data_IF_061410250390
#
_entry.id   IF_061410250390
#
_cell.length_a   1.000
_cell.length_b   1.000
_cell.length_c   1.000
_cell.angle_alpha   90.00
_cell.angle_beta   90.00
_cell.angle_gamma   90.00
#
_symmetry.space_group_name_H-M   'P 1'
#
loop_
_entity.id
_entity.type
_entity.pdbx_description
1 polymer ?
#
# COMPACT_ATOMS: atom_id res chain seq x y z
N UNK A 1 18.89 3.78 -11.08
CA UNK A 1 17.93 3.28 -9.89
C UNK A 1 18.16 3.77 -8.85
N UNK A 2 16.72 4.99 -8.70
CA UNK A 2 16.49 5.65 -7.69
C UNK A 2 15.43 5.43 -6.52
N UNK A 3 16.08 4.94 -5.19
CA UNK A 3 15.54 4.69 -4.27
C UNK A 3 14.44 5.91 -3.68
N UNK A 4 13.60 5.73 -3.57
CA UNK A 4 12.70 6.61 -3.00
C UNK A 4 12.26 6.43 -1.74
N UNK A 5 12.80 7.37 -0.89
CA UNK A 5 12.83 6.92 0.31
C UNK A 5 11.66 8.21 1.06
N UNK A 6 10.55 7.68 1.32
CA UNK A 6 9.20 7.76 2.03
C UNK A 6 9.62 8.35 3.45
N UNK A 7 9.05 9.38 3.87
CA UNK A 7 9.37 9.77 5.06
C UNK A 7 8.10 9.68 5.70
N UNK A 8 8.00 8.65 7.24
CA UNK A 8 7.14 8.05 7.79
C UNK A 8 7.06 9.32 8.92
N UNK A 9 6.04 10.09 9.82
CA UNK A 9 6.30 10.72 10.91
C UNK A 9 6.77 10.41 12.12
N UNK A 10 6.76 8.42 12.90
CA UNK A 10 6.90 7.54 13.39
C UNK A 10 8.52 6.78 12.96
N UNK A 11 9.75 7.74 12.67
CA UNK A 11 10.93 7.39 13.00
C UNK A 11 11.75 5.89 11.83
N UNK A 12 11.27 6.66 10.27
CA UNK A 12 12.34 5.38 9.74
C UNK A 12 12.28 4.08 9.45
N UNK A 13 10.37 3.66 8.97
CA UNK A 13 10.07 3.14 8.91
C UNK A 13 10.65 1.88 7.53
N UNK A 14 11.76 1.22 7.92
CA UNK A 14 12.31 0.47 6.80
C UNK A 14 11.90 -0.95 6.25
N UNK A 15 11.29 -0.02 4.44
CA UNK A 15 10.68 -0.91 3.63
C UNK A 15 11.46 -1.99 2.51
N UNK A 16 11.06 -3.38 2.82
CA UNK A 16 11.79 -3.67 2.27
C UNK A 16 10.80 -4.41 0.48
N UNK A 17 11.07 -4.08 -0.18
CA UNK A 17 10.72 -4.23 -1.37
C UNK A 17 10.88 -5.75 -1.32
N UNK A 18 9.95 -6.72 -2.04
CA UNK A 18 10.22 -8.19 -2.44
C UNK A 18 10.65 -8.25 -4.13
N UNK A 19 10.84 -9.11 -4.53
CA UNK A 19 11.18 -9.86 -6.11
C UNK A 19 9.73 -9.70 -6.68
N UNK A 20 9.00 -10.29 -5.78
CA UNK A 20 7.03 -10.69 -5.98
C UNK A 20 6.37 -8.82 -6.42
N UNK A 21 7.39 -7.89 -5.46
CA UNK A 21 6.34 -6.40 -5.90
C UNK A 21 5.88 -6.26 -4.48
N UNK A 22 5.95 -7.01 -4.22
CA UNK A 22 4.97 -6.38 -2.57
C UNK A 22 6.22 -6.04 -1.99
N UNK A 23 5.61 -5.18 -0.45
CA UNK A 23 6.47 -4.30 0.24
C UNK A 23 6.39 -5.30 1.69
N UNK A 24 7.81 -5.48 2.77
CA UNK A 24 7.69 -5.55 3.87
C UNK A 24 7.98 -4.74 4.53
N UNK A 25 7.81 -4.58 5.94
CA UNK A 25 8.23 -3.46 6.90
C UNK A 25 7.95 -4.65 8.10
N UNK A 26 8.87 -4.34 8.84
CA UNK A 26 9.25 -4.83 10.57
C UNK A 26 9.36 -3.62 11.36
N UNK A 27 7.97 -3.49 11.92
CA UNK A 27 8.20 -2.62 13.15
C UNK A 27 7.88 -3.17 14.44
N UNK A 28 8.50 -2.83 15.80
CA UNK A 28 8.70 -3.39 16.99
C UNK A 28 7.35 -2.83 17.48
N UNK A 29 6.40 -3.75 17.96
CA UNK A 29 5.35 -2.78 18.77
C UNK A 29 5.62 -2.10 19.67
N UNK A 30 6.54 -1.97 20.91
CA UNK A 30 6.87 -1.44 21.68
C UNK A 30 7.05 0.80 21.13
N UNK A 31 7.23 0.52 19.59
CA UNK A 31 7.64 1.90 18.73
C UNK A 31 6.02 2.45 18.34
N UNK A 32 5.27 1.40 18.28
CA UNK A 32 4.52 1.90 17.55
C UNK A 32 2.77 1.81 17.79
N UNK A 33 1.69 2.34 18.06
CA UNK A 33 0.59 1.80 18.72
C UNK A 33 -0.43 0.94 17.55
N UNK A 34 -0.93 -0.12 17.96
CA UNK A 34 -1.70 -0.78 17.02
C UNK A 34 -2.99 0.03 16.17
N UNK A 35 -3.65 1.03 16.78
CA UNK A 35 -4.12 2.29 16.70
C UNK A 35 -3.81 3.12 15.36
N UNK A 36 -2.24 3.64 15.68
CA UNK A 36 -1.97 4.32 14.47
C UNK A 36 -1.56 3.68 13.50
N UNK A 37 -1.11 2.34 13.51
CA UNK A 37 -0.29 1.32 12.61
C UNK A 37 -1.97 1.00 11.63
N UNK A 38 -2.68 1.30 12.00
CA UNK A 38 -3.90 0.76 11.42
C UNK A 38 -4.09 2.09 10.58
N UNK A 39 -4.37 3.32 11.70
CA UNK A 39 -4.63 4.77 10.38
C UNK A 39 -3.64 4.89 9.20
N UNK A 40 -2.31 4.76 9.50
CA UNK A 40 -1.60 4.67 8.68
C UNK A 40 -1.57 3.84 7.08
N UNK A 41 -1.62 2.71 7.66
CA UNK A 41 -2.55 1.53 6.64
C UNK A 41 -3.48 1.83 5.76
N UNK A 42 -4.77 2.02 6.77
CA UNK A 42 -5.85 2.16 5.97
C UNK A 42 -5.87 3.39 4.81
N UNK A 43 -4.43 4.64 5.59
CA UNK A 43 -4.93 5.77 5.18
C UNK A 43 -4.23 5.54 3.25
N UNK A 44 -3.20 4.61 3.78
CA UNK A 44 -2.04 4.92 2.40
C UNK A 44 -2.17 3.97 1.90
N UNK A 45 -2.22 2.27 1.98
CA UNK A 45 -2.68 1.06 1.66
C UNK A 45 -4.19 0.49 1.50
N UNK A 46 -4.83 1.01 1.46
CA UNK A 46 -6.47 0.83 1.93
C UNK A 46 -6.83 -0.76 1.46
N UNK A 47 -6.83 -1.29 1.98
CA UNK A 47 -7.43 -3.13 1.26
C UNK A 47 -6.08 -3.51 0.59
N UNK A 48 -4.94 -3.29 0.78
CA UNK A 48 -3.69 -3.83 0.06
C UNK A 48 -2.90 -4.63 1.06
N UNK A 49 -2.95 -4.14 2.59
CA UNK A 49 -1.91 -4.49 3.60
C UNK A 49 -2.05 -5.65 4.40
N UNK A 50 -1.39 -6.80 4.88
CA UNK A 50 -1.69 -7.05 6.13
C UNK A 50 -0.60 -7.26 7.30
N UNK A 51 -1.03 -7.01 8.10
CA UNK A 51 -0.46 -7.47 9.22
C UNK A 51 -0.05 -8.56 10.19
N UNK A 52 0.96 -8.91 10.69
CA UNK A 52 0.99 -10.13 11.94
C UNK A 52 1.87 -9.78 12.84
N UNK A 53 1.72 -9.80 14.10
CA UNK A 53 2.27 -10.00 15.17
C UNK A 53 3.25 -11.14 15.43
N UNK A 54 4.14 -11.07 15.18
CA UNK A 54 5.13 -11.83 15.90
C UNK A 54 6.20 -11.66 16.82
N UNK A 55 5.40 -12.23 18.24
CA UNK A 55 6.07 -12.28 19.33
C UNK A 55 5.82 -10.54 19.63
N UNK A 56 6.95 -9.70 19.29
CA UNK A 56 7.10 -8.13 19.69
C UNK A 56 7.37 -7.54 18.38
N UNK A 57 6.66 -7.80 17.42
CA UNK A 57 7.50 -7.30 15.95
C UNK A 57 5.86 -7.04 15.58
N UNK A 58 5.90 -6.20 14.67
CA UNK A 58 4.41 -6.19 13.62
C UNK A 58 5.26 -6.59 12.13
N UNK A 59 4.89 -7.30 11.58
CA UNK A 59 5.22 -7.65 10.49
C UNK A 59 4.29 -7.30 9.60
N UNK A 60 4.56 -6.45 8.31
CA UNK A 60 3.50 -5.60 7.67
C UNK A 60 3.78 -6.16 6.19
N UNK A 61 2.73 -6.69 5.29
CA UNK A 61 3.33 -6.71 4.01
C UNK A 61 2.15 -5.89 3.55
N UNK A 62 2.52 -5.19 2.25
CA UNK A 62 1.73 -3.93 1.24
C UNK A 62 2.14 -5.36 0.00
N UNK A 63 0.75 -5.85 -0.23
CA UNK A 63 0.43 -5.92 -1.85
C UNK A 63 0.92 -4.90 -2.66
N UNK A 64 1.33 -5.05 -3.90
CA UNK A 64 1.24 -3.80 -5.29
C UNK A 64 -0.39 -4.61 -5.86
N UNK A 65 -1.36 -4.31 -5.26
CA UNK A 65 -2.41 -4.56 -6.40
C UNK A 65 -2.56 -3.56 -7.01
N UNK A 66 -2.11 -3.54 -8.21
CA UNK A 66 -2.23 -2.50 -9.61
C UNK A 66 -3.36 -1.49 -9.06
N UNK A 67 -3.33 -0.42 -8.40
CA UNK A 67 -4.69 0.48 -9.07
C UNK A 67 -3.96 1.19 -10.14
N UNK A 68 -4.50 -0.29 -10.91
CA UNK A 68 -5.22 0.00 -12.30
C UNK A 68 -6.70 1.17 -12.10
N UNK A 69 -5.88 1.75 -11.72
CA UNK A 69 -7.09 2.82 -13.02
C UNK A 69 -7.60 2.28 -14.53
N UNK A 70 -8.08 1.48 -13.93
CA UNK A 70 -9.31 1.28 -14.92
C UNK A 70 -10.70 1.69 -14.53
N UNK A 71 -10.46 3.04 -14.82
CA UNK A 71 -11.56 4.18 -14.94
C UNK A 71 -11.87 3.50 -16.93
N UNK A 72 -11.79 2.51 -16.93
CA UNK A 72 -12.78 2.32 -18.01
C UNK A 72 -13.64 3.24 -18.56
N UNK A 73 -13.49 4.60 -19.10
CA UNK A 73 -14.80 5.35 -19.46
C UNK A 73 -15.09 4.51 -20.88
N UNK A 74 -16.23 3.72 -20.35
CA UNK A 74 -17.27 3.62 -21.76
C UNK A 74 -17.32 4.83 -21.81
N UNK A 75 -16.88 5.13 -23.15
CA UNK A 75 -17.33 6.14 -23.97
C UNK A 75 -18.30 5.14 -25.12
N UNK A 76 -19.56 5.28 -24.53
CA UNK A 76 -21.17 5.00 -25.77
C UNK A 76 -21.30 6.16 -25.82
N UNK A 77 -20.85 7.02 -26.83
CA UNK A 77 -21.51 8.28 -27.19
C UNK A 77 -21.44 7.72 -29.08
N UNK A 78 -22.43 6.67 -29.32
CA UNK A 78 -24.12 7.29 -29.44
C UNK A 78 -23.74 7.77 -31.00
N UNK A 79 -24.70 7.35 -31.74
CA UNK A 79 -25.18 7.78 -33.08
C UNK A 79 -24.49 8.94 -34.21
N UNK A 80 -23.98 7.91 -35.05
CA UNK A 80 -24.22 9.17 -36.64
C UNK A 80 -24.28 7.77 -37.73
N UNK A 81 -25.56 8.05 -37.77
CA UNK A 81 -26.53 7.47 -38.87
C UNK A 81 -25.76 8.63 -40.01
N UNK A 82 -25.21 8.21 -41.54
CA UNK A 82 -25.46 8.94 -42.79
C UNK A 82 -25.47 7.74 -43.25
N UNK A 83 -26.49 7.61 -44.38
CA UNK A 83 -26.95 7.53 -45.54
C UNK A 83 -25.94 7.60 -46.92
#
# INVERSE_FOLDING_TARGET
MAWKQIQTPSGKVKWQSNQDGTQNAIISASRVSSSQLKEYLDANFPGQYSVQLKRDKFKITVGHTPLSRIVSFNTVKGGTDEI
#
